data_IF_119283095453
#
_entry.id   IF_119283095453
#
_cell.length_a   1.000
_cell.length_b   1.000
_cell.length_c   1.000
_cell.angle_alpha   90.00
_cell.angle_beta   90.00
_cell.angle_gamma   90.00
#
_symmetry.space_group_name_H-M   'P 1'
#
loop_
_entity.id
_entity.type
_entity.pdbx_description
1 polymer ?
#
# COMPACT_ATOMS: atom_id res chain seq x y z
N UNK A 1 -13.34 -23.70 -0.93
CA UNK A 1 -12.37 -24.90 -0.74
C UNK A 1 -10.92 -24.15 -1.28
N UNK A 2 -11.53 -22.37 -2.03
CA UNK A 2 -9.78 -22.06 -2.60
C UNK A 2 -9.44 -21.19 -1.39
N UNK A 3 -10.27 -20.76 -0.46
CA UNK A 3 -9.63 -20.04 1.29
C UNK A 3 -8.79 -20.59 1.96
N UNK A 4 -9.53 -21.80 1.89
CA UNK A 4 -9.04 -23.02 2.89
C UNK A 4 -7.38 -22.92 2.59
N UNK A 5 -6.90 -23.10 1.32
CA UNK A 5 -6.04 -23.26 0.77
C UNK A 5 -4.62 -22.11 1.01
N UNK A 6 -5.30 -21.19 1.52
CA UNK A 6 -4.75 -19.91 1.78
C UNK A 6 -4.70 -19.84 2.97
N UNK A 7 -5.51 -20.05 4.19
CA UNK A 7 -5.44 -20.36 5.53
C UNK A 7 -4.46 -21.41 5.85
N UNK A 8 -4.04 -22.32 5.09
CA UNK A 8 -2.26 -23.04 5.10
C UNK A 8 -1.09 -22.34 5.33
N UNK A 9 -0.49 -22.87 6.31
CA UNK A 9 0.90 -22.19 6.46
C UNK A 9 2.16 -22.76 5.71
N UNK A 10 1.49 -23.28 4.02
CA UNK A 10 2.43 -23.92 3.17
C UNK A 10 3.60 -22.99 2.37
N UNK A 11 4.70 -22.97 2.91
CA UNK A 11 5.45 -21.99 1.28
C UNK A 11 4.79 -22.04 -0.46
N UNK A 12 4.41 -23.12 -0.42
CA UNK A 12 3.79 -23.09 -1.95
C UNK A 12 2.79 -22.06 -2.41
N UNK A 13 2.04 -21.68 -0.96
CA UNK A 13 0.75 -20.57 -1.16
C UNK A 13 1.56 -19.29 -1.96
N UNK A 14 2.67 -18.80 -1.28
CA UNK A 14 3.80 -17.60 -1.64
C UNK A 14 3.58 -17.76 -3.35
N UNK A 15 4.01 -18.97 -4.02
CA UNK A 15 3.95 -19.23 -5.49
C UNK A 15 2.71 -19.26 -5.85
N UNK A 16 1.44 -19.45 -5.59
CA UNK A 16 0.22 -19.44 -6.04
C UNK A 16 -0.39 -18.06 -6.19
N UNK A 17 0.20 -17.27 -5.09
CA UNK A 17 0.04 -15.44 -5.16
C UNK A 17 0.41 -15.02 -6.48
N UNK A 18 2.09 -15.63 -6.60
CA UNK A 18 2.51 -15.20 -7.78
C UNK A 18 1.45 -15.62 -9.05
N UNK A 19 1.50 -16.60 -9.27
CA UNK A 19 0.72 -17.19 -10.27
C UNK A 19 -1.06 -16.70 -10.43
N UNK A 20 -1.54 -16.23 -9.21
CA UNK A 20 -2.78 -15.80 -9.44
C UNK A 20 -2.59 -13.94 -9.58
N UNK A 21 -1.44 -13.38 -9.77
CA UNK A 21 -0.92 -12.27 -10.02
C UNK A 21 -0.98 -12.22 -11.92
N UNK A 22 0.46 -13.69 -11.72
CA UNK A 22 0.31 -13.48 -13.65
C UNK A 22 -1.17 -13.62 -14.05
N UNK A 23 -1.99 -14.78 -14.21
CA UNK A 23 -3.46 -14.95 -14.75
C UNK A 23 -4.45 -13.76 -14.62
N UNK A 24 -4.51 -13.40 -13.47
CA UNK A 24 -5.31 -12.10 -13.16
C UNK A 24 -4.75 -11.35 -14.60
N UNK A 25 -3.37 -10.41 -14.56
CA UNK A 25 -2.99 -9.59 -15.51
C UNK A 25 -2.85 -10.09 -17.07
N UNK A 26 -2.81 -11.34 -17.20
CA UNK A 26 -2.70 -11.45 -18.85
C UNK A 26 -3.78 -11.27 -19.99
N UNK A 27 -5.20 -10.89 -19.63
CA UNK A 27 -6.21 -10.00 -20.06
C UNK A 27 -5.46 -8.63 -20.64
N UNK A 28 -4.70 -8.00 -18.96
CA UNK A 28 -4.45 -6.31 -19.88
C UNK A 28 -3.21 -6.47 -20.99
N UNK A 29 -2.36 -7.55 -21.15
CA UNK A 29 -1.54 -7.71 -22.26
C UNK A 29 -2.22 -7.37 -23.73
N UNK A 30 -3.19 -7.11 -23.94
CA UNK A 30 -4.22 -6.89 -24.73
C UNK A 30 -5.21 -6.25 -25.02
N UNK A 31 -5.30 -5.24 -23.33
CA UNK A 31 -6.17 -4.18 -23.60
C UNK A 31 -5.08 -2.99 -23.99
N UNK A 32 -5.66 -2.88 -24.89
CA UNK A 32 -4.34 -1.54 -25.75
C UNK A 32 -4.35 -0.06 -24.47
N UNK A 33 -4.01 -0.17 -23.60
CA UNK A 33 -4.31 1.66 -22.91
C UNK A 33 -3.20 2.17 -23.06
N UNK A 34 -2.81 3.31 -24.37
CA UNK A 34 -2.00 3.70 -24.00
C UNK A 34 -1.43 5.33 -23.25
N UNK A 35 -1.10 4.20 -21.84
CA UNK A 35 -1.23 5.24 -20.65
C UNK A 35 0.16 6.38 -20.66
N UNK A 36 -0.17 7.58 -21.24
CA UNK A 36 0.35 8.26 -21.29
C UNK A 36 1.17 9.12 -19.85
N UNK A 37 2.19 8.16 -19.61
CA UNK A 37 3.09 9.06 -18.07
C UNK A 37 3.40 10.18 -18.50
N UNK A 38 3.00 11.25 -17.87
CA UNK A 38 3.41 12.65 -17.90
C UNK A 38 5.14 12.09 -17.88
N UNK A 39 5.34 13.28 -19.01
CA UNK A 39 6.93 13.69 -19.14
C UNK A 39 8.02 13.52 -17.84
N UNK A 40 7.36 14.13 -16.60
CA UNK A 40 7.84 14.98 -15.69
C UNK A 40 7.91 13.68 -14.40
N UNK A 41 7.83 12.93 -14.83
CA UNK A 41 8.53 11.76 -13.44
C UNK A 41 9.72 12.54 -13.17
N UNK A 42 10.15 12.73 -11.65
CA UNK A 42 11.51 13.20 -11.18
C UNK A 42 12.49 12.32 -11.61
N UNK A 43 12.29 11.45 -11.68
CA UNK A 43 13.37 10.07 -12.13
C UNK A 43 13.18 9.52 -13.85
N UNK A 44 13.96 10.25 -14.57
CA UNK A 44 14.37 9.89 -15.83
C UNK A 44 14.06 8.24 -15.92
N UNK A 45 14.56 7.92 -15.22
CA UNK A 45 15.02 6.04 -15.26
C UNK A 45 13.60 5.60 -15.41
N UNK A 46 12.32 5.98 -14.64
CA UNK A 46 11.39 5.45 -14.98
C UNK A 46 10.80 5.73 -16.24
N UNK A 47 10.67 6.72 -17.27
CA UNK A 47 10.94 6.86 -18.60
C UNK A 47 11.30 5.36 -19.63
N UNK A 48 12.85 5.17 -19.15
CA UNK A 48 13.09 4.40 -20.05
C UNK A 48 12.61 2.87 -20.09
N UNK A 49 11.81 2.29 -18.79
CA UNK A 49 11.64 1.05 -18.59
C UNK A 49 10.04 1.43 -18.97
N UNK A 50 9.07 2.18 -18.68
CA UNK A 50 7.98 2.28 -19.47
C UNK A 50 7.50 2.85 -21.38
N UNK A 51 9.04 3.08 -22.08
CA UNK A 51 9.10 2.54 -23.16
C UNK A 51 8.73 1.55 -23.64
N UNK A 52 8.70 0.49 -22.73
CA UNK A 52 9.05 -0.86 -23.53
C UNK A 52 7.70 -1.72 -22.53
N UNK A 53 6.70 -1.52 -23.46
CA UNK A 53 5.40 -2.24 -22.78
C UNK A 53 5.74 -3.41 -22.03
N UNK A 54 6.77 -4.76 -22.77
CA UNK A 54 6.82 -5.55 -21.70
C UNK A 54 7.14 -5.64 -20.74
N UNK A 55 8.71 -4.42 -20.36
CA UNK A 55 9.28 -4.35 -19.44
C UNK A 55 8.79 -3.38 -18.47
N UNK A 56 8.17 -3.20 -18.64
CA UNK A 56 6.87 -2.05 -17.42
C UNK A 56 5.94 -2.82 -16.99
N UNK A 57 5.20 -3.70 -17.82
CA UNK A 57 4.25 -4.62 -17.03
C UNK A 57 5.45 -5.83 -16.49
N UNK A 58 6.21 -6.35 -16.85
CA UNK A 58 6.79 -7.19 -15.49
C UNK A 58 7.51 -6.76 -14.43
N UNK A 59 7.78 -5.34 -14.44
CA UNK A 59 8.65 -4.68 -13.92
C UNK A 59 7.12 -4.52 -12.76
N UNK A 60 5.90 -3.97 -12.68
CA UNK A 60 4.99 -4.20 -12.03
C UNK A 60 4.69 -5.21 -11.17
N UNK A 61 4.57 -6.32 -12.05
CA UNK A 61 3.97 -7.73 -11.91
C UNK A 61 4.98 -7.72 -10.35
N UNK A 62 6.45 -7.86 -11.01
CA UNK A 62 7.39 -8.46 -9.75
C UNK A 62 7.48 -7.45 -8.43
N UNK A 63 7.02 -6.32 -8.58
CA UNK A 63 7.40 -5.00 -7.61
C UNK A 63 5.76 -5.22 -6.97
N UNK A 64 4.84 -5.85 -7.60
CA UNK A 64 3.36 -6.08 -6.60
C UNK A 64 3.68 -7.29 -5.93
N UNK A 65 4.03 -8.55 -6.76
CA UNK A 65 4.30 -9.79 -5.93
C UNK A 65 5.38 -9.59 -5.13
N UNK A 66 6.55 -8.51 -5.15
CA UNK A 66 7.08 -8.74 -4.10
C UNK A 66 6.43 -7.81 -2.61
N UNK A 67 5.77 -6.78 -3.17
CA UNK A 67 5.03 -5.96 -1.82
C UNK A 67 4.33 -7.20 -1.24
N UNK A 68 3.38 -7.81 -2.10
CA UNK A 68 2.29 -8.95 -1.39
C UNK A 68 2.97 -10.05 -0.48
N UNK A 69 4.12 -10.40 -0.75
CA UNK A 69 4.94 -11.39 0.15
C UNK A 69 5.58 -10.86 1.14
N UNK A 70 6.02 -9.70 0.83
CA UNK A 70 6.60 -8.78 1.81
C UNK A 70 5.88 -8.24 2.78
N UNK A 71 4.25 -7.48 2.67
CA UNK A 71 3.04 -7.41 3.68
C UNK A 71 3.09 -8.59 4.12
N UNK A 72 2.74 -9.74 3.61
CA UNK A 72 2.13 -11.29 4.67
C UNK A 72 3.70 -11.61 5.18
N UNK A 73 4.56 -11.32 4.72
CA UNK A 73 6.20 -11.97 5.71
C UNK A 73 5.60 -11.08 6.78
N UNK A 74 5.53 -9.04 7.23
CA UNK A 74 5.63 -8.73 8.01
C UNK A 74 4.27 -9.18 9.01
N UNK A 75 3.13 -9.00 8.18
CA UNK A 75 2.13 -10.12 9.38
C UNK A 75 2.27 -11.06 9.98
N UNK A 76 2.72 -11.86 9.49
CA UNK A 76 3.04 -13.20 10.33
C UNK A 76 4.60 -12.98 10.88
N UNK A 77 5.38 -12.46 10.75
CA UNK A 77 6.41 -12.10 11.52
C UNK A 77 6.29 -11.13 12.68
N UNK A 78 5.13 -10.20 12.66
CA UNK A 78 4.96 -9.27 13.90
C UNK A 78 3.99 -10.22 14.37
N UNK A 79 3.02 -11.60 13.93
CA UNK A 79 1.74 -12.32 14.32
C UNK A 79 0.85 -11.51 14.80
N UNK A 80 0.53 -10.30 13.73
CA UNK A 80 -0.95 -9.91 13.60
C UNK A 80 -1.96 -10.35 13.79
N UNK A 81 -1.93 -11.69 12.91
CA UNK A 81 -2.86 -11.86 13.11
C UNK A 81 -2.82 -13.53 13.83
N UNK A 82 -3.57 -14.03 14.26
CA UNK A 82 -3.19 -15.25 14.99
C UNK A 82 -2.79 -16.75 14.40
N UNK A 83 -3.11 -16.92 13.21
CA UNK A 83 -2.69 -18.06 12.53
C UNK A 83 -1.67 -17.45 11.51
N UNK A 84 -0.42 -17.87 11.26
CA UNK A 84 0.64 -17.85 9.91
C UNK A 84 -1.02 -17.64 8.95
N UNK A 85 -1.14 -17.51 8.31
CA UNK A 85 -2.10 -17.19 6.75
C UNK A 85 -1.46 -16.30 5.73
N UNK A 86 -1.45 -16.75 4.63
CA UNK A 86 -1.32 -16.30 2.90
C UNK A 86 -2.46 -15.50 2.64
N UNK A 87 -3.32 -14.57 3.57
CA UNK A 87 -4.68 -13.75 3.07
C UNK A 87 -4.25 -12.70 2.88
N UNK A 88 -3.45 -12.20 3.65
CA UNK A 88 -3.05 -11.04 3.13
C UNK A 88 -2.28 -10.71 1.86
N UNK A 89 -1.07 -11.67 1.17
CA UNK A 89 -0.66 -11.08 -0.14
C UNK A 89 -1.84 -11.69 -1.11
N UNK A 90 -2.82 -12.28 -0.66
CA UNK A 90 -3.71 -12.68 -1.75
C UNK A 90 -4.59 -11.13 -1.74
N UNK A 91 -4.76 -10.63 -0.77
CA UNK A 91 -6.15 -9.75 -0.90
C UNK A 91 -4.75 -8.45 -1.40
N UNK A 92 -4.02 -7.76 -1.10
CA UNK A 92 -2.82 -7.56 -1.15
C UNK A 92 -3.04 -7.30 -3.11
N UNK A 93 -2.99 -8.69 -3.79
CA UNK A 93 -2.54 -8.63 -5.16
C UNK A 93 -4.32 -8.28 -5.58
N UNK A 94 -5.73 -9.13 -4.90
CA UNK A 94 -6.48 -8.52 -5.66
C UNK A 94 -7.36 -6.90 -5.46
N UNK A 95 -6.99 -6.37 -4.17
CA UNK A 95 -6.51 -4.79 -4.43
C UNK A 95 -5.86 -4.29 -5.39
N UNK A 96 -4.48 -4.62 -5.76
CA UNK A 96 -3.91 -3.85 -6.82
C UNK A 96 -4.82 -4.07 -8.31
N UNK A 97 -4.88 -5.74 -8.47
CA UNK A 97 -5.72 -6.34 -9.56
C UNK A 97 -7.15 -5.34 -10.09
N UNK A 98 -7.78 -4.49 -9.09
CA UNK A 98 -8.45 -4.00 -9.27
C UNK A 98 -9.24 -3.41 -9.95
N UNK A 99 -7.78 -2.68 -10.50
CA UNK A 99 -7.79 -1.15 -11.52
C UNK A 99 -6.39 -1.80 -12.47
N UNK A 100 -6.57 -1.45 -13.36
CA UNK A 100 -5.51 -1.86 -14.77
C UNK A 100 -4.44 -0.49 -15.18
N UNK A 101 -4.45 0.46 -14.09
CA UNK A 101 -3.72 1.88 -14.25
C UNK A 101 -2.57 1.48 -13.55
N UNK A 102 -2.84 0.46 -12.50
CA UNK A 102 -1.89 0.49 -11.38
C UNK A 102 -0.78 -0.69 -11.91
N UNK A 103 -0.64 -1.53 -12.88
CA UNK A 103 -0.33 -2.40 -13.48
C UNK A 103 0.75 -2.15 -14.23
N UNK A 104 1.28 -0.66 -14.24
CA UNK A 104 2.25 0.06 -14.90
C UNK A 104 2.92 0.72 -13.67
N UNK A 105 4.32 0.46 -14.05
CA UNK A 105 5.51 0.74 -12.97
C UNK A 105 4.92 2.72 -13.10
N UNK A 106 4.46 3.09 -12.01
CA UNK A 106 4.54 4.35 -11.72
C UNK A 106 5.16 4.79 -10.40
N UNK A 107 5.34 6.26 -10.39
CA UNK A 107 6.05 6.40 -9.37
C UNK A 107 5.34 6.40 -7.83
N UNK A 108 3.93 6.17 -7.44
CA UNK A 108 3.72 5.78 -6.28
C UNK A 108 3.41 4.18 -5.97
N UNK A 109 3.57 3.42 -6.87
CA UNK A 109 4.26 2.02 -6.85
C UNK A 109 5.38 1.93 -6.24
N UNK A 110 6.26 2.64 -6.76
CA UNK A 110 7.53 2.87 -5.78
C UNK A 110 7.83 3.60 -4.68
N UNK A 111 6.70 4.60 -4.44
CA UNK A 111 6.24 5.09 -2.92
C UNK A 111 6.29 4.16 -2.30
N UNK A 112 4.80 3.06 -2.66
CA UNK A 112 4.24 2.49 -1.60
C UNK A 112 5.35 1.04 -1.38
N UNK A 113 6.40 0.83 -2.13
CA UNK A 113 7.42 -0.13 -1.18
C UNK A 113 8.05 0.56 -0.36
N UNK A 114 8.61 1.73 0.01
CA UNK A 114 9.49 2.57 0.76
C UNK A 114 8.66 2.54 1.98
N UNK A 115 6.91 2.69 1.79
CA UNK A 115 6.17 3.04 3.12
C UNK A 115 5.85 1.33 3.08
N UNK A 116 5.79 0.49 2.77
CA UNK A 116 5.69 -0.93 3.19
C UNK A 116 6.91 -0.94 4.37
N UNK A 117 8.13 -0.52 3.88
CA UNK A 117 9.58 -0.72 4.61
C UNK A 117 9.33 0.25 5.66
N UNK A 118 8.83 1.89 5.53
CA UNK A 118 8.56 2.12 6.81
C UNK A 118 7.18 1.59 7.71
N UNK A 119 6.39 0.96 7.21
CA UNK A 119 5.49 -0.04 7.86
C UNK A 119 6.18 -0.67 8.55
N UNK A 120 7.03 -1.73 8.37
CA UNK A 120 8.08 -2.68 8.99
C UNK A 120 8.45 -1.85 10.38
N UNK A 121 9.36 -0.86 9.86
CA UNK A 121 10.02 -0.09 11.12
C UNK A 121 8.88 0.41 12.09
N UNK A 122 7.67 0.52 11.75
CA UNK A 122 6.67 1.34 12.64
C UNK A 122 6.13 0.30 13.31
N UNK A 123 6.29 -1.06 12.85
CA UNK A 123 5.84 -2.28 14.10
C UNK A 123 6.95 -2.85 14.90
N UNK A 124 7.99 -2.64 14.40
CA UNK A 124 9.42 -2.47 15.25
C UNK A 124 9.78 -2.39 16.16
N UNK A 125 8.68 -1.05 16.30
CA UNK A 125 8.91 0.04 17.45
C UNK A 125 8.09 -0.49 19.21
N UNK A 126 6.97 -1.45 18.56
CA UNK A 126 6.39 -2.09 19.89
C UNK A 126 7.27 -2.59 20.68
N UNK A 127 6.80 -2.16 21.87
CA UNK A 127 7.67 -2.23 23.39
C UNK A 127 9.11 -2.94 23.05
N UNK A 128 10.02 -2.06 22.29
CA UNK A 128 11.08 -1.75 22.23
C UNK A 128 11.65 -0.49 22.77
N UNK A 129 12.44 -1.00 23.98
CA UNK A 129 13.36 0.57 25.14
C UNK A 129 13.99 1.48 24.05
N UNK A 130 14.70 1.39 22.98
CA UNK A 130 15.43 2.45 22.50
C UNK A 130 15.08 2.03 20.68
N UNK A 131 14.67 2.83 20.12
CA UNK A 131 13.85 2.52 19.17
C UNK A 131 14.88 3.79 18.32
N UNK A 132 15.99 4.75 18.62
CA UNK A 132 16.78 5.30 17.50
C UNK A 132 16.82 5.12 15.88
N UNK A 133 17.58 3.88 15.99
CA UNK A 133 17.19 3.41 14.38
C UNK A 133 16.42 3.30 13.67
N UNK A 134 15.06 2.20 14.28
CA UNK A 134 13.96 2.08 13.89
C UNK A 134 12.95 3.53 13.24
N UNK A 135 13.73 4.65 14.51
CA UNK A 135 12.44 6.08 14.49
C UNK A 135 13.51 6.87 13.24
N UNK A 136 14.92 6.52 12.93
CA UNK A 136 15.56 7.49 12.29
C UNK A 136 14.98 6.71 10.43
N UNK A 137 15.02 5.57 10.74
CA UNK A 137 14.73 4.71 9.38
C UNK A 137 13.54 4.45 8.93
N UNK A 138 12.51 5.41 9.60
CA UNK A 138 11.20 5.34 9.20
C UNK A 138 10.74 6.78 9.04
N UNK A 139 11.93 7.47 9.58
CA UNK A 139 11.84 9.08 8.48
C UNK A 139 12.26 8.76 7.34
N UNK A 140 13.42 8.33 7.21
CA UNK A 140 13.66 8.27 6.22
C UNK A 140 13.33 7.59 5.04
N UNK A 141 12.41 6.45 5.12
CA UNK A 141 12.02 5.64 4.32
C UNK A 141 10.83 6.57 3.79
N UNK A 142 9.61 7.51 4.57
CA UNK A 142 8.95 8.15 4.28
C UNK A 142 9.42 9.13 3.59
N UNK A 143 10.22 9.76 3.93
CA UNK A 143 11.18 10.68 2.77
C UNK A 143 11.30 10.60 1.37
N UNK A 144 11.86 9.29 1.48
CA UNK A 144 12.39 8.75 0.13
C UNK A 144 10.93 8.79 -0.64
N UNK A 145 9.91 7.96 0.19
CA UNK A 145 8.80 7.44 -0.30
C UNK A 145 7.92 9.51 -1.04
N UNK A 146 8.17 10.02 -0.02
CA UNK A 146 7.74 11.71 -0.28
C UNK A 146 8.29 12.38 -1.86
N UNK A 147 9.60 11.95 -2.06
CA UNK A 147 10.22 12.33 -3.55
C UNK A 147 9.65 11.64 -4.32
N UNK A 148 9.07 10.52 -3.89
CA UNK A 148 8.09 10.17 -5.50
C UNK A 148 6.84 10.11 -5.46
N UNK A 149 6.01 10.52 -4.32
CA UNK A 149 4.72 10.84 -4.30
C UNK A 149 4.66 11.69 -3.00
N UNK A 150 4.19 12.91 -3.03
CA UNK A 150 4.10 14.15 -1.88
C UNK A 150 3.53 13.61 -0.71
N UNK A 151 2.13 13.40 -1.05
CA UNK A 151 1.23 12.82 0.17
C UNK A 151 1.56 12.08 0.99
N UNK A 152 2.77 11.38 0.65
CA UNK A 152 3.84 10.17 1.44
C UNK A 152 3.76 10.68 2.87
N UNK A 153 4.38 11.92 2.96
CA UNK A 153 4.35 13.03 4.05
C UNK A 153 3.38 12.40 5.09
N UNK A 154 1.94 12.03 4.91
CA UNK A 154 1.32 11.66 6.15
C UNK A 154 1.51 10.63 6.77
N UNK A 155 2.32 10.38 6.38
CA UNK A 155 3.34 8.83 7.12
C UNK A 155 4.04 9.88 8.72
N UNK A 156 4.60 10.59 8.04
CA UNK A 156 5.40 11.42 9.21
C UNK A 156 4.25 11.84 10.44
N UNK A 157 3.82 12.50 10.78
CA UNK A 157 2.48 12.55 11.88
C UNK A 157 1.60 10.81 12.24
N UNK A 158 1.77 10.10 11.30
CA UNK A 158 1.72 8.22 11.60
C UNK A 158 2.87 7.86 12.03
N UNK A 159 4.01 7.96 12.25
CA UNK A 159 4.79 7.84 12.84
C UNK A 159 4.84 8.21 13.98
N UNK A 160 4.75 9.49 14.52
CA UNK A 160 4.81 10.85 15.65
C UNK A 160 3.32 9.47 16.68
N UNK A 161 2.54 9.39 16.17
CA UNK A 161 1.28 9.24 16.65
C UNK A 161 1.64 7.47 17.65
N UNK A 162 2.66 6.38 16.54
CA UNK A 162 3.10 5.21 17.05
C UNK A 162 4.00 5.42 18.21
N UNK A 163 4.98 6.34 18.10
CA UNK A 163 5.96 6.66 18.79
C UNK A 163 5.10 7.03 20.48
N UNK A 164 4.32 7.63 20.15
CA UNK A 164 3.42 7.88 21.17
C UNK A 164 2.65 6.94 21.92
N UNK A 165 1.99 5.98 21.20
CA UNK A 165 1.17 5.29 21.55
C UNK A 165 1.49 3.69 21.97
N UNK A 166 2.86 2.82 20.97
CA UNK A 166 3.67 2.22 21.53
C UNK A 166 4.21 2.27 22.96
N UNK A 167 5.07 3.61 23.20
CA UNK A 167 5.60 3.15 24.72
C UNK A 167 5.64 4.91 24.94
N UNK A 168 6.08 5.34 25.84
CA UNK A 168 6.07 6.53 26.58
C UNK A 168 7.23 7.47 25.98
N UNK A 169 6.91 8.52 25.60
CA UNK A 169 7.20 9.50 24.69
C UNK A 169 8.90 9.94 24.61
N UNK A 170 9.57 9.85 23.80
CA UNK A 170 11.34 10.37 23.95
C UNK A 170 11.39 11.23 23.64
N UNK A 171 11.36 12.57 24.05
CA UNK A 171 11.88 13.72 22.77
C UNK A 171 13.41 13.30 21.62
N UNK A 172 14.00 12.55 22.38
CA UNK A 172 14.74 12.28 21.41
C UNK A 172 14.42 11.50 20.32
N UNK A 173 13.60 10.96 20.66
CA UNK A 173 13.13 9.88 19.31
C UNK A 173 12.53 10.69 18.26
N UNK A 174 11.47 11.46 18.46
CA UNK A 174 10.87 12.45 17.64
C UNK A 174 11.97 13.88 16.79
N UNK A 175 12.96 13.82 17.21
CA UNK A 175 13.79 14.59 16.77
C UNK A 175 15.14 13.84 15.71
N UNK A 176 15.04 12.60 15.91
CA UNK A 176 16.05 11.23 15.44
C UNK A 176 15.06 11.15 14.17
N UNK A 177 13.78 10.72 14.61
CA UNK A 177 12.86 10.61 13.31
C UNK A 177 12.64 12.06 12.31
N UNK A 178 13.11 12.82 12.59
CA UNK A 178 12.61 14.60 11.91
C UNK A 178 14.39 14.60 11.31
N UNK A 179 15.53 14.07 11.92
CA UNK A 179 16.67 13.66 10.97
C UNK A 179 16.43 12.67 9.87
N UNK A 180 16.13 11.92 10.01
CA UNK A 180 16.20 10.65 9.41
C UNK A 180 15.05 11.32 8.08
N UNK A 181 14.25 12.21 8.34
CA UNK A 181 13.13 12.42 7.10
C UNK A 181 13.60 14.24 6.28
N UNK A 182 14.60 14.53 7.37
CA UNK A 182 15.08 15.69 6.47
C UNK A 182 16.55 15.63 5.20
N UNK A 183 16.79 13.70 6.07
CA UNK A 183 18.30 13.56 5.28
C UNK A 183 18.41 13.33 3.53
N UNK A 184 17.28 12.52 3.32
CA UNK A 184 16.93 12.35 2.05
C UNK A 184 16.21 13.78 1.26
N UNK A 185 15.97 14.92 1.57
CA UNK A 185 15.49 15.99 1.59
C UNK A 185 16.65 17.08 1.01
N UNK A 186 17.49 17.11 2.16
CA UNK A 186 19.33 18.15 1.94
C UNK A 186 19.77 17.10 0.64
N UNK A 187 19.67 15.65 0.11
CA UNK A 187 20.63 15.75 -0.68
C UNK A 187 20.00 15.42 -1.62
N UNK A 188 18.56 15.76 -1.94
CA UNK A 188 17.63 15.49 -2.81
C UNK A 188 18.03 17.61 -3.25
N UNK A 189 18.09 18.49 -2.96
CA UNK A 189 18.16 19.66 -2.81
C UNK A 189 19.69 19.93 -3.64
N UNK A 190 20.47 18.97 -2.97
CA UNK A 190 22.09 19.45 -3.32
C UNK A 190 22.23 19.11 -4.50
N UNK A 191 21.46 17.62 -5.15
CA UNK A 191 21.45 17.59 -6.18
C UNK A 191 20.83 18.44 -7.84
N UNK A 192 20.21 19.13 -7.15
CA UNK A 192 19.63 19.91 -8.14
C UNK A 192 20.32 20.97 -8.31
N UNK A 193 20.98 21.97 -6.97
CA UNK A 193 21.90 22.52 -6.68
C UNK A 193 23.33 22.31 -7.66
N UNK A 194 23.71 20.97 -7.58
CA UNK A 194 25.32 21.08 -8.25
C UNK A 194 24.56 20.85 -10.05
N UNK A 195 23.86 20.15 -10.22
CA UNK A 195 23.81 19.89 -11.66
C UNK A 195 22.93 21.18 -12.04
N UNK A 196 22.27 22.24 -11.50
CA UNK A 196 22.26 23.47 -12.14
C UNK A 196 20.83 23.58 -12.52
N UNK A 197 20.39 22.04 -11.92
CA UNK A 197 18.63 22.33 -12.66
C UNK A 197 17.49 22.76 -11.70
N UNK A 198 16.85 23.74 -12.19
CA UNK A 198 15.76 24.33 -11.84
C UNK A 198 15.09 23.22 -10.42
N UNK A 199 14.84 23.32 -9.13
CA UNK A 199 14.23 22.83 -8.09
C UNK A 199 12.99 22.73 -8.53
N UNK A 200 12.51 21.45 -8.37
CA UNK A 200 10.89 20.62 -9.44
C UNK A 200 10.32 21.48 -7.67
N UNK A 201 9.68 22.40 -8.07
CA UNK A 201 8.39 23.05 -6.88
C UNK A 201 7.74 22.37 -5.71
N UNK A 202 8.23 21.36 -4.80
CA UNK A 202 7.85 20.66 -4.23
C UNK A 202 6.91 20.51 -3.19
N UNK A 203 6.58 22.38 -3.34
CA UNK A 203 5.56 22.75 -2.81
C UNK A 203 4.18 23.68 -3.45
N UNK A 204 4.75 23.31 -5.12
CA UNK A 204 3.84 24.28 -5.48
C UNK A 204 2.58 23.83 -6.23
N UNK A 205 1.67 24.65 -5.68
CA UNK A 205 0.57 24.15 -6.65
C UNK A 205 0.16 23.99 -7.59
N UNK A 206 0.80 24.04 -8.34
CA UNK A 206 0.72 24.49 -9.81
C UNK A 206 1.18 23.42 -10.71
N UNK A 207 0.49 22.38 -10.82
CA UNK A 207 0.30 21.50 -11.93
C UNK A 207 1.53 20.15 -11.80
N UNK A 208 2.59 19.96 -11.20
CA UNK A 208 3.60 19.21 -11.25
C UNK A 208 3.30 17.43 -10.07
N UNK A 209 2.05 17.58 -9.49
CA UNK A 209 2.08 16.63 -9.14
C UNK A 209 0.59 15.63 -9.20
N UNK A 210 -0.03 16.25 -10.47
CA UNK A 210 -1.51 15.84 -10.90
C UNK A 210 -0.93 14.64 -11.80
N UNK A 211 -0.16 13.31 -11.64
CA UNK A 211 -0.17 12.28 -11.96
C UNK A 211 -1.08 11.60 -12.98
N UNK A 212 -2.12 12.20 -12.19
CA UNK A 212 -3.49 11.39 -12.77
C UNK A 212 -4.40 13.23 -13.29
N UNK A 213 -4.48 13.99 -13.58
CA UNK A 213 -5.79 14.76 -14.08
C UNK A 213 -5.27 14.93 -15.22
N UNK A 214 -4.43 15.07 -16.22
CA UNK A 214 -4.82 15.26 -17.42
C UNK A 214 -5.30 14.46 -18.28
N UNK A 215 -5.89 13.22 -17.95
CA UNK A 215 -6.61 12.52 -17.71
C UNK A 215 -7.90 12.17 -17.08
N UNK A 216 -8.92 12.89 -17.34
CA UNK A 216 -10.61 12.46 -16.88
C UNK A 216 -10.17 11.08 -17.51
N UNK A 217 -9.80 10.16 -16.20
CA UNK A 217 -10.10 8.80 -17.05
C UNK A 217 -11.34 8.62 -16.20
N UNK A 218 -12.81 8.61 -17.31
CA UNK A 218 -13.63 8.68 -17.26
C UNK A 218 -13.90 7.29 -16.02
N UNK A 219 -14.54 7.77 -15.09
CA UNK A 219 -15.28 6.34 -13.87
C UNK A 219 -16.46 6.18 -14.75
N UNK A 220 -15.99 6.34 -16.40
CA UNK A 220 -16.74 4.94 -16.99
C UNK A 220 -16.53 3.70 -16.69
N UNK A 221 -17.22 3.11 -16.58
CA UNK A 221 -17.44 1.69 -16.20
C UNK A 221 -16.68 0.41 -15.79
N UNK A 222 -15.29 0.83 -15.80
CA UNK A 222 -14.23 -0.43 -15.31
C UNK A 222 -14.30 -0.24 -13.56
N UNK A 223 -15.10 -0.92 -13.24
CA UNK A 223 -14.63 -1.39 -11.48
C UNK A 223 -15.59 -0.95 -10.80
N UNK A 224 -16.82 -0.26 -11.03
CA UNK A 224 -17.88 0.60 -10.18
C UNK A 224 -18.35 -0.55 -8.87
N UNK A 225 -18.65 -1.79 -9.41
CA UNK A 225 -18.94 -3.21 -8.94
C UNK A 225 -17.94 -3.83 -7.76
N UNK A 226 -16.47 -3.62 -8.34
CA UNK A 226 -15.56 -4.23 -7.01
C UNK A 226 -15.53 -3.32 -6.37
N UNK A 227 -15.24 -1.92 -6.39
CA UNK A 227 -15.28 -0.84 -5.63
C UNK A 227 -16.17 -0.67 -4.42
N UNK A 228 -17.47 -0.74 -5.21
CA UNK A 228 -18.70 -0.77 -4.06
C UNK A 228 -18.77 -2.21 -3.13
N UNK A 229 -18.59 -3.60 -3.40
CA UNK A 229 -18.09 -4.38 -2.74
C UNK A 229 -17.21 -4.43 -1.75
N UNK A 230 -15.84 -4.51 -2.37
CA UNK A 230 -14.95 -4.26 -1.29
C UNK A 230 -15.01 -3.00 -0.55
N UNK A 231 -15.95 -2.10 -0.71
CA UNK A 231 -15.61 -0.98 0.33
C UNK A 231 -17.16 -1.68 1.49
N UNK A 232 -18.19 -2.34 0.75
CA UNK A 232 -19.15 -3.03 1.75
C UNK A 232 -18.31 -4.07 2.42
N UNK A 233 -17.36 -4.87 2.35
CA UNK A 233 -16.66 -6.33 3.26
C UNK A 233 -15.57 -5.05 3.36
N UNK A 234 -14.74 -3.85 3.33
CA UNK A 234 -14.00 -3.68 4.19
C UNK A 234 -14.57 -2.62 5.33
N UNK A 235 -15.53 -2.04 5.05
CA UNK A 235 -16.78 -1.52 6.54
C UNK A 235 -17.41 -2.57 7.07
N UNK A 236 -17.45 -3.71 6.88
CA UNK A 236 -17.84 -4.76 7.91
C UNK A 236 -16.53 -5.47 8.29
N UNK A 237 -15.56 -5.46 7.55
CA UNK A 237 -14.06 -5.97 8.35
C UNK A 237 -13.70 -5.10 9.12
N UNK A 238 -14.08 -3.33 9.20
CA UNK A 238 -13.63 -2.30 10.56
C UNK A 238 -14.62 -2.45 11.30
N UNK A 239 -15.86 -3.16 11.14
CA UNK A 239 -16.93 -3.25 12.10
C UNK A 239 -16.27 -4.49 13.37
N UNK A 240 -16.10 -5.88 12.52
CA UNK A 240 -15.73 -6.82 12.88
C UNK A 240 -14.68 -6.50 13.83
N UNK A 241 -13.64 -5.79 13.76
CA UNK A 241 -12.21 -5.55 14.13
C UNK A 241 -12.74 -4.71 15.09
N UNK A 242 -13.37 -3.81 15.62
CA UNK A 242 -13.68 -2.86 16.56
C UNK A 242 -14.68 -3.61 17.61
N UNK A 243 -15.55 -4.46 17.24
CA UNK A 243 -16.28 -5.40 18.14
C UNK A 243 -15.21 -6.26 18.64
N UNK A 244 -14.31 -7.04 17.94
CA UNK A 244 -13.81 -7.95 18.68
C UNK A 244 -12.10 -7.43 18.91
N UNK A 245 -11.83 -6.00 19.12
CA UNK A 245 -10.66 -5.86 19.45
C UNK A 245 -9.90 -6.18 21.12
N UNK A 246 -11.01 -6.00 21.89
CA UNK A 246 -10.67 -6.52 22.96
C UNK A 246 -10.42 -7.87 24.24
N UNK A 247 -10.94 -8.99 22.72
CA UNK A 247 -10.53 -10.10 22.76
C UNK A 247 -9.07 -10.38 22.41
N UNK A 248 -8.01 -9.94 21.72
CA UNK A 248 -7.11 -9.74 21.46
C UNK A 248 -6.21 -9.37 22.40
N UNK A 249 -4.68 -10.10 22.66
CA UNK A 249 -3.63 -9.82 23.21
C UNK A 249 -3.16 -8.70 22.85
N UNK A 250 -2.70 -7.72 24.13
CA UNK A 250 -2.59 -6.05 24.15
C UNK A 250 -1.79 -6.00 22.94
N UNK A 251 -0.50 -6.81 22.67
CA UNK A 251 0.00 -6.61 21.37
C UNK A 251 -0.36 -6.59 19.90
N UNK A 252 -1.15 -7.49 20.31
CA UNK A 252 -2.15 -7.95 18.56
C UNK A 252 -3.16 -6.64 18.08
N UNK A 253 -3.71 -6.46 19.72
CA UNK A 253 -5.00 -4.76 19.48
C UNK A 253 -3.62 -3.54 18.87
N UNK A 254 -2.52 -2.94 20.01
CA UNK A 254 -1.98 -1.48 19.63
C UNK A 254 -1.71 -1.87 17.77
N UNK A 255 -1.40 -2.91 17.52
CA UNK A 255 -0.82 -2.82 16.13
C UNK A 255 -2.10 -3.10 14.92
N UNK A 256 -3.53 -3.25 15.49
CA UNK A 256 -4.63 -3.62 14.40
C UNK A 256 -4.93 -2.73 14.65
N UNK A 257 -4.76 -1.27 15.57
CA UNK A 257 -5.32 -0.14 15.98
C UNK A 257 -4.50 0.93 15.51
N UNK A 258 -3.00 0.54 15.29
CA UNK A 258 -1.99 1.38 14.03
C UNK A 258 -2.87 0.90 12.53
N UNK A 259 -2.85 0.21 12.41
CA UNK A 259 -3.06 -0.21 11.15
C UNK A 259 -4.76 0.22 10.68
N UNK A 260 -5.40 0.76 11.49
CA UNK A 260 -6.66 1.22 11.25
C UNK A 260 -6.24 2.50 11.72
N UNK A 261 -5.33 3.30 12.23
CA UNK A 261 -5.12 4.61 12.23
C UNK A 261 -4.21 5.27 10.59
N UNK A 262 -3.59 4.28 10.61
CA UNK A 262 -2.82 4.07 9.12
C UNK A 262 -4.42 4.04 7.74
N UNK A 263 -5.10 3.11 7.81
CA UNK A 263 -5.95 3.35 7.28
C UNK A 263 -6.45 4.91 6.92
N UNK A 264 -6.64 5.25 7.88
CA UNK A 264 -7.46 6.73 8.71
C UNK A 264 -6.88 7.67 7.54
N UNK A 265 -5.41 7.83 8.13
CA UNK A 265 -4.39 9.00 7.89
C UNK A 265 -4.29 9.02 5.88
N UNK A 266 -4.30 7.49 5.58
CA UNK A 266 -4.22 7.40 3.78
C UNK A 266 -5.64 7.88 3.58
N UNK A 267 -6.69 7.64 3.84
CA UNK A 267 -7.76 8.14 3.20
C UNK A 267 -8.11 9.75 3.50
N UNK A 268 -7.09 10.33 4.35
CA UNK A 268 -7.12 12.02 4.19
C UNK A 268 -6.06 12.29 3.06
N UNK A 269 -5.24 11.49 2.15
CA UNK A 269 -4.37 11.99 1.12
C UNK A 269 -4.95 12.66 -0.40
N UNK A 270 -6.50 12.01 -0.34
CA UNK A 270 -7.37 12.66 -0.93
C UNK A 270 -7.82 14.38 -0.47
N UNK A 271 -7.53 14.97 0.35
CA UNK A 271 -7.17 15.96 0.47
C UNK A 271 -5.83 16.85 0.07
N UNK A 272 -4.93 16.00 0.47
CA UNK A 272 -3.51 16.60 0.24
C UNK A 272 -3.31 16.62 -1.33
N UNK A 273 -3.66 15.81 -1.90
CA UNK A 273 -3.75 15.42 -3.38
C UNK A 273 -4.93 15.90 -4.48
N UNK A 274 -5.62 17.04 -4.10
CA UNK A 274 -6.84 17.38 -5.39
C UNK A 274 -7.60 16.47 -5.81
N UNK A 275 -7.89 14.91 -4.96
CA UNK A 275 -8.68 14.15 -5.15
C UNK A 275 -8.28 13.20 -6.50
N UNK A 276 -6.89 12.84 -6.43
CA UNK A 276 -6.86 11.74 -6.73
C UNK A 276 -6.66 10.52 -6.00
N UNK A 277 -7.80 9.71 -6.69
CA UNK A 277 -8.84 8.86 -6.04
C UNK A 277 -7.65 7.48 -6.38
N UNK A 278 -6.72 7.51 -7.35
CA UNK A 278 -5.70 6.13 -7.72
C UNK A 278 -5.04 6.03 -7.11
N UNK A 279 -4.19 7.56 -6.50
CA UNK A 279 -2.96 6.96 -5.93
C UNK A 279 -3.31 6.46 -4.16
N UNK A 280 -4.58 7.44 -4.12
CA UNK A 280 -5.12 6.78 -2.54
C UNK A 280 -5.34 5.54 -2.44
N UNK A 281 -6.22 5.13 -3.61
CA UNK A 281 -6.55 3.80 -3.95
C UNK A 281 -5.22 2.66 -3.17
N UNK A 282 -4.11 2.78 -4.13
CA UNK A 282 -3.14 2.00 -3.73
C UNK A 282 -2.45 2.05 -2.96
N UNK A 283 -2.77 3.18 -2.10
CA UNK A 283 -1.77 3.45 -1.01
C UNK A 283 -2.76 2.77 0.65
N UNK A 284 -3.76 2.80 -0.09
CA UNK A 284 -4.77 1.87 1.29
C UNK A 284 -4.52 0.54 1.02
N UNK A 285 -4.16 -0.56 0.04
CA UNK A 285 -3.73 -1.66 -0.41
C UNK A 285 -3.22 -1.99 1.20
N UNK A 286 -2.04 -1.23 1.43
CA UNK A 286 -1.28 -2.04 2.87
C UNK A 286 -2.41 -2.29 4.24
N UNK A 287 -3.43 -1.12 4.86
CA UNK A 287 -4.09 -1.55 5.88
C UNK A 287 -5.10 -1.89 5.25
N UNK A 288 -6.07 -2.41 4.15
CA UNK A 288 -6.98 -2.58 4.11
C UNK A 288 -6.41 -4.45 3.53
N UNK A 289 -5.49 -4.99 3.06
CA UNK A 289 -5.41 -6.25 2.93
C UNK A 289 -4.95 -7.08 4.60
N UNK A 290 -4.37 -6.18 5.09
CA UNK A 290 -4.41 -6.88 6.81
C UNK A 290 -5.86 -6.67 7.08
N UNK A 291 -6.74 -5.33 7.17
CA UNK A 291 -8.26 -5.98 7.78
C UNK A 291 -8.78 -6.71 7.20
N UNK A 292 -8.79 -6.71 5.81
CA UNK A 292 -9.45 -8.17 5.39
C UNK A 292 -8.98 -9.56 5.76
N UNK A 293 -7.62 -9.63 5.58
CA UNK A 293 -6.95 -11.06 5.89
C UNK A 293 -7.54 -11.19 7.70
N UNK A 294 -6.98 -10.54 8.60
CA UNK A 294 -8.00 -10.79 9.81
C UNK A 294 -9.11 -10.98 9.68
N UNK A 295 -10.38 -10.25 9.04
CA UNK A 295 -11.67 -10.55 9.11
C UNK A 295 -11.96 -12.03 8.82
N UNK A 296 -11.15 -12.35 7.55
CA UNK A 296 -11.54 -14.00 6.98
C UNK A 296 -10.55 -14.97 7.78
N UNK A 297 -9.67 -14.62 8.57
CA UNK A 297 -9.45 -15.40 9.12
C UNK A 297 -10.26 -15.92 10.53
N UNK A 298 -10.55 -14.94 10.87
CA UNK A 298 -12.03 -14.89 12.14
C UNK A 298 -12.90 -15.65 12.01
N UNK A 299 -13.14 -15.72 10.74
CA UNK A 299 -14.92 -16.20 10.55
C UNK A 299 -14.41 -18.10 10.53
N UNK A 300 -15.58 -18.35 11.56
CA UNK A 300 -15.82 -19.77 12.11
C UNK A 300 -16.41 -20.23 10.98
N UNK A 301 -17.41 -19.60 10.26
CA UNK A 301 -18.72 -19.88 9.00
C UNK A 301 -17.86 -20.15 7.08
N UNK A 302 -16.84 -21.16 7.35
CA UNK A 302 -15.66 -21.35 5.92
C UNK A 302 -16.88 -20.85 5.07
N UNK A 303 -18.37 -21.69 4.98
CA UNK A 303 -19.30 -21.45 3.76
C UNK A 303 -19.72 -19.82 3.02
N UNK A 304 -19.45 -19.44 4.31
CA UNK A 304 -19.95 -18.02 4.23
C UNK A 304 -18.82 -17.02 3.58
N UNK A 305 -17.62 -17.37 4.14
CA UNK A 305 -16.07 -16.58 3.78
C UNK A 305 -15.99 -16.69 1.89
N UNK A 306 -16.16 -18.40 2.02
CA UNK A 306 -15.96 -18.50 0.44
C UNK A 306 -17.02 -17.91 -0.75
N UNK A 307 -18.32 -17.86 0.26
CA UNK A 307 -19.24 -17.13 -0.70
C UNK A 307 -18.57 -15.42 -0.75
N UNK A 308 -18.36 -14.87 -0.01
CA UNK A 308 -18.20 -13.42 0.13
C UNK A 308 -16.88 -13.14 -1.09
N UNK A 309 -15.84 -14.21 -0.76
CA UNK A 309 -15.06 -13.97 -1.38
C UNK A 309 -15.01 -14.62 -3.02
N UNK A 310 -15.66 -15.43 -3.27
CA UNK A 310 -16.18 -15.74 -4.54
C UNK A 310 -17.03 -14.45 -5.13
N UNK A 311 -17.95 -14.04 -4.34
CA UNK A 311 -18.54 -12.69 -4.61
C UNK A 311 -17.39 -11.55 -5.35
N UNK A 312 -16.72 -11.36 -4.55
CA UNK A 312 -15.90 -10.28 -4.82
C UNK A 312 -14.77 -10.50 -6.23
N UNK A 313 -14.58 -11.92 -6.10
CA UNK A 313 -14.11 -12.44 -7.43
C UNK A 313 -14.30 -12.23 -9.04
N UNK A 314 -15.96 -12.63 -8.86
CA UNK A 314 -16.76 -12.55 -9.65
C UNK A 314 -17.26 -11.19 -9.82
N UNK A 315 -16.99 -9.98 -9.10
CA UNK A 315 -17.07 -8.66 -9.29
C UNK A 315 -15.94 -7.84 -10.12
N UNK A 316 -14.76 -8.57 -9.51
CA UNK A 316 -12.91 -8.07 -10.58
C UNK A 316 -13.18 -8.77 -11.38
N UNK A 317 -13.93 -10.16 -12.24
CA UNK A 317 -14.01 -10.84 -13.45
C UNK A 317 -14.73 -9.42 -14.75
N UNK A 318 -15.69 -9.34 -13.82
CA UNK A 318 -16.80 -8.26 -14.62
C UNK A 318 -16.74 -7.07 -14.62
N UNK A 319 -15.32 -6.75 -13.71
CA UNK A 319 -14.57 -5.27 -13.71
C UNK A 319 -13.91 -5.44 -15.22
N UNK A 320 -13.22 -6.49 -15.72
CA UNK A 320 -12.53 -6.75 -16.81
C UNK A 320 -13.22 -6.55 -18.14
N UNK A 321 -14.76 -6.56 -18.19
CA UNK A 321 -15.53 -6.87 -19.19
C UNK A 321 -16.16 -5.83 -19.42
N UNK A 322 -16.57 -4.73 -18.29
CA UNK A 322 -17.12 -3.43 -18.42
C UNK A 322 -17.04 -2.50 -18.79
#
# INVERSE_FOLDING_TARGET
MLISVFKSNQKLVNGFSIIVVFCLWLPLFWLNNSIVINKYSLFNGISFINNVKLLSFAFGVLLISAQAIYINHLVNHFKIIANNTHLVSLFYVLWCAANSSLLIVTPILIANSFLLLAVHQLFSMYNVERVYSSAFNAGLLIAIAMLFYFPAVLFLPLLWIVLIYTKTPNWREFVISVLGFILPLVFFIAYYFITNQPLPMLFGVDNNYTVFLDYQIPVNSLGRGFFYSIIVVGLLAVIDLLRHIDTNVVKIRKLLLMVLLMMLLLCSSLFVNSFDYLATYLLMGIPFSIILANYFNQMKRTWLAEIIFLGLLITLFLSYFS
#
